data_IF_135513513815
#
_entry.id   IF_135513513815
#
_cell.length_a   1.000
_cell.length_b   1.000
_cell.length_c   1.000
_cell.angle_alpha   90.00
_cell.angle_beta   90.00
_cell.angle_gamma   90.00
#
_symmetry.space_group_name_H-M   'P 1'
#
loop_
_entity.id
_entity.type
_entity.pdbx_description
1 polymer ?
#
# COMPACT_ATOMS: atom_id res chain seq x y z
N UNK A 1 18.80 4.38 6.26
CA UNK A 1 18.57 5.25 4.88
C UNK A 1 19.76 6.52 5.93
N UNK A 2 20.32 7.03 5.03
CA UNK A 2 21.13 8.44 5.62
C UNK A 2 20.31 9.77 5.31
N UNK A 3 20.31 10.61 5.85
CA UNK A 3 19.58 11.93 5.75
C UNK A 3 19.60 12.59 3.94
N UNK A 4 18.06 13.06 4.11
CA UNK A 4 17.96 13.57 2.36
C UNK A 4 18.68 14.33 1.63
N UNK A 5 20.26 14.38 2.13
CA UNK A 5 21.12 15.24 1.79
C UNK A 5 22.46 14.24 1.32
N UNK A 6 22.64 13.20 1.09
CA UNK A 6 23.45 12.36 0.41
C UNK A 6 22.51 11.49 -1.33
N UNK A 7 22.92 12.31 -1.95
CA UNK A 7 22.75 11.56 -3.48
C UNK A 7 23.68 10.50 -3.97
N UNK A 8 23.48 8.99 -3.08
CA UNK A 8 23.50 8.06 -3.04
C UNK A 8 22.87 7.36 -4.18
N UNK A 9 23.38 7.21 -5.42
CA UNK A 9 22.35 6.57 -6.03
C UNK A 9 21.72 5.20 -5.84
N UNK A 10 20.17 5.03 -5.63
CA UNK A 10 19.83 4.18 -5.21
C UNK A 10 19.90 2.93 -6.10
N UNK A 11 20.19 1.81 -5.47
CA UNK A 11 20.23 0.93 -6.53
C UNK A 11 18.71 -0.31 -6.18
N UNK A 12 18.37 -0.80 -7.06
CA UNK A 12 17.63 -1.98 -7.26
C UNK A 12 17.80 -3.03 -7.63
N UNK A 13 18.24 -4.08 -7.45
CA UNK A 13 18.64 -5.60 -8.26
C UNK A 13 17.64 -5.94 -9.06
N UNK A 14 17.74 -6.42 -10.20
CA UNK A 14 17.37 -6.55 -11.13
C UNK A 14 17.31 -7.94 -11.68
N UNK A 15 16.12 -8.67 -12.01
CA UNK A 15 16.50 -9.68 -12.26
C UNK A 15 15.65 -10.38 -13.68
N UNK A 16 17.09 -11.10 -14.09
CA UNK A 16 16.36 -11.77 -15.94
C UNK A 16 15.39 -12.70 -15.46
N UNK A 17 13.77 -12.58 -15.81
CA UNK A 17 13.14 -13.87 -15.76
C UNK A 17 12.91 -14.28 -17.22
N UNK A 18 12.48 -16.14 -16.81
CA UNK A 18 12.73 -17.02 -18.37
C UNK A 18 10.84 -17.52 -17.85
N UNK A 19 10.37 -17.11 -18.86
CA UNK A 19 8.49 -17.30 -18.38
C UNK A 19 7.83 -18.40 -19.47
N UNK A 20 8.19 -19.60 -19.36
CA UNK A 20 7.39 -20.74 -20.59
C UNK A 20 6.03 -21.01 -20.55
N UNK A 21 5.22 -20.45 -21.58
CA UNK A 21 3.43 -20.63 -21.18
C UNK A 21 3.17 -21.12 -23.06
N UNK A 22 1.95 -21.64 -22.96
CA UNK A 22 1.63 -21.71 -24.32
C UNK A 22 1.43 -20.11 -24.96
N UNK A 23 1.49 -20.66 -26.47
CA UNK A 23 1.43 -18.97 -27.52
C UNK A 23 0.12 -17.70 -26.80
N UNK A 24 -1.00 -18.89 -26.60
CA UNK A 24 -2.11 -18.10 -27.01
C UNK A 24 -2.47 -16.94 -25.24
N UNK A 25 -1.44 -16.93 -24.07
CA UNK A 25 -1.41 -16.18 -22.90
C UNK A 25 -0.36 -14.77 -23.39
N UNK A 26 0.51 -15.11 -24.33
CA UNK A 26 1.50 -14.03 -24.26
C UNK A 26 0.91 -12.70 -24.02
N UNK A 27 0.41 -12.31 -24.76
CA UNK A 27 -0.35 -10.94 -24.61
C UNK A 27 -0.90 -10.78 -23.35
N UNK A 28 -1.33 -11.13 -22.35
CA UNK A 28 -1.52 -11.44 -20.94
C UNK A 28 -0.01 -11.33 -19.70
N UNK A 29 0.55 -11.73 -20.33
CA UNK A 29 1.82 -11.89 -20.09
C UNK A 29 2.84 -10.54 -20.14
N UNK A 30 2.97 -10.08 -21.49
CA UNK A 30 3.80 -8.80 -21.48
C UNK A 30 3.06 -7.71 -20.80
N UNK A 31 1.38 -7.57 -20.91
CA UNK A 31 0.86 -6.60 -20.26
C UNK A 31 1.11 -6.47 -18.75
N UNK A 32 1.58 -7.68 -17.92
CA UNK A 32 1.78 -8.21 -16.58
C UNK A 32 3.38 -7.47 -16.66
N UNK A 33 4.10 -8.00 -17.04
CA UNK A 33 5.50 -7.22 -17.43
C UNK A 33 5.65 -5.63 -17.31
N UNK A 34 5.13 -5.13 -18.45
CA UNK A 34 4.67 -3.62 -18.70
C UNK A 34 4.22 -3.13 -17.36
N UNK A 35 3.38 -3.25 -16.60
CA UNK A 35 2.73 -3.11 -15.71
C UNK A 35 4.01 -3.38 -14.81
N UNK A 36 4.70 -3.93 -14.03
CA UNK A 36 5.70 -4.26 -13.26
C UNK A 36 7.27 -3.62 -13.51
N UNK A 37 7.15 -2.43 -14.41
CA UNK A 37 8.33 -1.76 -15.27
C UNK A 37 9.37 -2.86 -15.87
N UNK A 38 8.89 -3.69 -16.46
CA UNK A 38 9.93 -4.87 -17.31
C UNK A 38 9.99 -4.42 -18.25
N UNK A 39 11.09 -4.78 -18.62
CA UNK A 39 11.79 -4.67 -20.11
C UNK A 39 11.84 -6.30 -21.16
N UNK A 40 10.89 -6.17 -22.40
CA UNK A 40 11.01 -6.96 -22.57
C UNK A 40 12.23 -7.55 -23.52
N UNK A 41 13.35 -8.62 -23.39
CA UNK A 41 14.55 -8.43 -23.62
C UNK A 41 14.10 -9.74 -24.99
N UNK A 42 13.57 -10.93 -25.11
CA UNK A 42 13.20 -11.46 -26.19
C UNK A 42 11.92 -12.41 -26.31
N UNK A 43 11.05 -13.15 -27.10
CA UNK A 43 10.33 -13.77 -27.09
C UNK A 43 10.74 -14.75 -28.13
N UNK A 44 11.47 -16.23 -27.22
CA UNK A 44 11.36 -17.29 -28.62
C UNK A 44 10.54 -18.53 -28.44
N UNK A 45 9.77 -18.86 -29.74
CA UNK A 45 8.96 -19.64 -29.92
C UNK A 45 9.58 -21.34 -29.91
N UNK A 46 9.42 -22.30 -29.05
CA UNK A 46 9.89 -23.31 -28.96
C UNK A 46 9.01 -23.89 -30.08
N UNK A 47 7.42 -24.12 -30.23
CA UNK A 47 6.64 -24.91 -31.08
C UNK A 47 5.55 -23.48 -31.07
N UNK A 48 4.72 -24.29 -32.26
CA UNK A 48 3.64 -22.97 -32.61
C UNK A 48 2.77 -22.56 -31.39
N UNK A 49 2.71 -23.61 -30.56
CA UNK A 49 1.59 -23.45 -29.25
C UNK A 49 2.35 -23.39 -28.33
N UNK A 50 3.74 -23.43 -28.16
CA UNK A 50 4.60 -22.45 -26.84
C UNK A 50 5.66 -22.13 -27.22
N UNK A 51 6.22 -20.96 -25.92
CA UNK A 51 7.00 -20.15 -25.75
C UNK A 51 7.58 -19.38 -24.91
N UNK A 52 8.64 -19.49 -24.83
CA UNK A 52 9.55 -18.51 -23.38
C UNK A 52 9.60 -16.91 -24.17
N UNK A 53 9.28 -16.15 -22.96
CA UNK A 53 9.07 -14.64 -22.48
C UNK A 53 10.16 -14.36 -21.46
N UNK A 54 11.50 -13.90 -22.46
CA UNK A 54 11.80 -13.30 -21.53
C UNK A 54 12.43 -11.63 -21.39
N UNK A 55 12.09 -11.50 -19.95
CA UNK A 55 11.84 -10.47 -19.21
C UNK A 55 12.88 -9.69 -18.17
N UNK A 56 13.36 -8.88 -17.94
CA UNK A 56 14.32 -8.24 -17.20
C UNK A 56 13.56 -7.46 -16.09
N UNK A 57 13.26 -7.40 -15.16
CA UNK A 57 12.36 -7.06 -14.22
C UNK A 57 12.99 -6.75 -12.46
N UNK A 58 12.87 -5.11 -12.24
CA UNK A 58 12.87 -5.33 -10.63
C UNK A 58 12.50 -6.63 -9.48
N UNK A 59 13.35 -6.92 -8.50
CA UNK A 59 13.16 -8.22 -7.65
C UNK A 59 12.39 -7.76 -6.88
N UNK A 60 11.96 -6.78 -6.78
CA UNK A 60 11.17 -5.73 -5.57
C UNK A 60 9.22 -6.06 -5.93
N UNK A 61 9.29 -6.09 -7.64
CA UNK A 61 8.16 -6.30 -8.13
C UNK A 61 7.51 -7.81 -8.34
N UNK A 62 8.59 -8.30 -8.21
CA UNK A 62 8.45 -9.94 -8.89
C UNK A 62 7.99 -10.91 -7.89
N UNK A 63 8.60 -10.05 -6.14
CA UNK A 63 8.55 -11.26 -4.88
C UNK A 63 6.90 -10.77 -4.34
N UNK A 64 6.25 -9.86 -4.97
CA UNK A 64 5.39 -9.38 -4.33
C UNK A 64 4.05 -10.31 -4.51
N UNK A 65 3.75 -10.01 -6.09
CA UNK A 65 2.22 -11.02 -6.51
C UNK A 65 2.65 -11.50 -7.63
N UNK A 66 3.56 -11.37 -8.36
CA UNK A 66 4.09 -11.70 -9.81
C UNK A 66 3.64 -13.31 -10.00
N UNK A 67 4.27 -14.27 -9.37
CA UNK A 67 3.49 -15.33 -9.35
C UNK A 67 2.33 -15.68 -9.54
N UNK A 68 1.00 -15.07 -8.49
CA UNK A 68 0.22 -15.55 -8.37
C UNK A 68 -0.74 -14.69 -9.65
N UNK A 69 -0.60 -13.40 -9.67
CA UNK A 69 -1.02 -12.81 -11.30
C UNK A 69 -0.59 -13.61 -11.71
N UNK A 70 0.91 -14.44 -12.44
CA UNK A 70 1.12 -14.63 -13.31
C UNK A 70 0.12 -16.48 -13.59
N UNK A 71 0.32 -16.95 -12.55
CA UNK A 71 -0.52 -18.31 -12.42
C UNK A 71 -2.29 -17.71 -12.84
N UNK A 72 -2.92 -16.58 -12.10
CA UNK A 72 -4.41 -16.57 -12.68
C UNK A 72 -4.49 -16.11 -14.04
N UNK A 73 -3.38 -14.96 -14.89
CA UNK A 73 -4.04 -14.66 -16.10
C UNK A 73 -3.92 -16.01 -16.74
N UNK A 74 -2.62 -17.13 -15.92
CA UNK A 74 -2.78 -18.12 -17.19
C UNK A 74 -3.49 -19.41 -17.17
N UNK A 75 -4.13 -19.42 -15.94
CA UNK A 75 -4.79 -20.89 -15.52
C UNK A 75 -3.89 -21.92 -15.11
N UNK A 76 -2.85 -21.15 -14.36
CA UNK A 76 -1.44 -22.23 -14.03
C UNK A 76 -0.74 -22.26 -14.61
N UNK A 77 -0.97 -22.30 -16.39
CA UNK A 77 -0.16 -22.91 -17.29
C UNK A 77 1.83 -22.48 -17.40
N UNK A 78 1.59 -21.19 -16.74
CA UNK A 78 2.81 -20.66 -16.94
C UNK A 78 3.92 -20.84 -15.97
N UNK A 79 4.86 -21.91 -16.08
CA UNK A 79 6.10 -21.58 -15.55
C UNK A 79 7.09 -20.09 -15.56
N UNK A 80 7.45 -20.07 -14.06
CA UNK A 80 9.07 -18.82 -14.11
C UNK A 80 10.21 -19.50 -13.83
N UNK A 81 11.23 -19.11 -14.46
CA UNK A 81 12.58 -19.03 -13.44
C UNK A 81 13.21 -17.62 -13.54
N UNK A 82 13.79 -17.44 -12.63
CA UNK A 82 14.63 -15.95 -12.37
C UNK A 82 15.95 -16.27 -12.15
N UNK A 83 16.84 -15.40 -12.23
CA UNK A 83 17.83 -14.96 -12.23
C UNK A 83 18.56 -13.71 -11.57
N UNK A 84 19.11 -13.90 -10.96
CA UNK A 84 19.45 -12.23 -10.34
C UNK A 84 20.49 -11.92 -11.28
N UNK A 85 20.43 -10.46 -12.03
CA UNK A 85 21.42 -9.91 -13.36
C UNK A 85 22.40 -8.96 -12.15
N UNK A 86 22.17 -7.50 -12.55
CA UNK A 86 22.76 -6.45 -12.25
C UNK A 86 22.21 -5.55 -10.73
N UNK A 87 22.50 -4.62 -10.41
CA UNK A 87 22.26 -3.72 -10.02
C UNK A 87 21.79 -2.23 -10.88
N UNK A 88 20.72 -1.66 -11.00
CA UNK A 88 20.50 -0.66 -11.76
C UNK A 88 20.14 0.41 -10.88
N UNK A 89 20.42 1.53 -11.33
CA UNK A 89 19.93 3.12 -10.66
C UNK A 89 18.42 3.48 -10.92
N UNK A 90 17.84 3.51 -9.69
CA UNK A 90 16.26 3.66 -9.95
C UNK A 90 15.59 4.82 -8.56
N UNK A 91 14.70 5.33 -8.85
CA UNK A 91 14.04 6.42 -8.53
C UNK A 91 13.10 5.85 -7.21
N UNK A 92 13.94 5.36 -5.81
CA UNK A 92 12.73 4.75 -4.64
C UNK A 92 12.70 6.05 -4.07
N UNK A 93 11.74 5.93 -3.42
CA UNK A 93 11.41 6.89 -2.06
C UNK A 93 10.59 5.60 -1.32
N UNK A 94 11.21 6.35 -0.02
CA UNK A 94 11.01 5.39 1.26
C UNK A 94 9.53 6.26 1.59
N UNK A 95 8.56 5.21 1.75
CA UNK A 95 6.73 5.71 1.97
C UNK A 95 6.57 5.25 3.45
N UNK A 96 6.57 6.05 4.53
CA UNK A 96 6.53 6.44 5.96
C UNK A 96 4.58 6.74 6.39
N UNK A 97 4.28 5.45 7.44
CA UNK A 97 2.77 5.84 7.91
C UNK A 97 3.20 5.97 9.04
N UNK A 98 1.90 7.02 9.11
CA UNK A 98 1.84 7.78 10.08
C UNK A 98 0.05 7.85 10.54
N UNK A 99 0.14 7.52 11.78
CA UNK A 99 -1.19 7.50 12.73
C UNK A 99 -1.61 8.36 13.73
N UNK A 100 -2.26 8.75 13.58
CA UNK A 100 -2.67 10.17 14.78
C UNK A 100 -1.48 10.98 14.91
N UNK A 101 -0.78 10.98 13.99
CA UNK A 101 0.67 12.06 13.76
C UNK A 101 1.53 11.17 14.68
N UNK A 102 1.46 10.59 14.99
CA UNK A 102 2.55 9.09 15.58
C UNK A 102 2.88 8.20 14.07
N UNK A 103 4.60 8.34 14.21
CA UNK A 103 5.08 7.12 13.07
C UNK A 103 4.85 5.79 13.57
N UNK A 104 4.70 5.05 12.27
CA UNK A 104 4.12 3.24 12.36
C UNK A 104 5.39 3.14 11.50
N UNK A 105 6.84 3.00 11.88
CA UNK A 105 8.23 2.43 11.64
C UNK A 105 7.91 1.05 10.91
N UNK A 106 7.29 0.14 11.55
CA UNK A 106 6.88 -1.26 10.70
C UNK A 106 6.15 -1.32 9.46
N UNK A 107 5.64 -0.26 9.47
CA UNK A 107 4.70 -0.29 8.06
C UNK A 107 5.23 0.35 6.70
N UNK A 108 6.46 0.95 7.51
CA UNK A 108 7.56 1.69 6.47
C UNK A 108 8.01 0.65 5.00
N UNK A 109 7.55 1.13 3.81
CA UNK A 109 7.54 0.01 2.71
C UNK A 109 8.96 1.39 1.78
N UNK A 110 9.65 0.88 0.75
CA UNK A 110 10.55 1.38 -0.37
C UNK A 110 9.85 1.25 -1.66
N UNK A 111 9.40 1.89 -2.48
CA UNK A 111 8.59 2.01 -3.25
C UNK A 111 9.25 2.71 -5.09
N UNK A 112 8.45 2.66 -5.71
CA UNK A 112 9.49 3.26 -7.19
C UNK A 112 8.33 4.86 -6.70
N UNK A 113 9.09 5.79 -7.46
CA UNK A 113 8.48 7.02 -7.34
C UNK A 113 6.75 7.32 -7.70
N UNK A 114 6.75 7.11 -8.69
CA UNK A 114 5.40 6.96 -9.39
C UNK A 114 4.45 5.97 -8.73
N UNK A 115 5.20 4.80 -8.26
CA UNK A 115 4.27 3.86 -7.75
C UNK A 115 3.57 4.35 -6.08
N UNK A 116 4.31 5.45 -5.35
CA UNK A 116 4.37 5.72 -4.06
C UNK A 116 2.83 6.31 -4.07
N UNK A 117 1.78 6.80 -4.81
CA UNK A 117 0.90 7.78 -4.64
C UNK A 117 0.00 6.68 -4.85
N UNK A 118 -0.09 5.45 -5.92
CA UNK A 118 -0.90 3.99 -5.83
C UNK A 118 -1.06 3.68 -4.49
N UNK A 119 0.39 3.05 -4.20
CA UNK A 119 0.56 2.39 -3.08
C UNK A 119 0.24 3.13 -1.78
N UNK A 120 0.69 4.36 -1.57
CA UNK A 120 0.10 4.69 -0.14
C UNK A 120 -1.45 4.79 0.18
N UNK A 121 -2.67 5.18 -1.24
CA UNK A 121 -3.73 5.38 -1.23
C UNK A 121 -4.64 3.84 -0.58
N UNK A 122 -3.90 2.76 -1.36
CA UNK A 122 -4.31 1.58 -0.67
C UNK A 122 -3.86 0.86 0.54
N UNK A 123 -2.53 1.48 1.08
CA UNK A 123 -2.21 0.67 2.30
C UNK A 123 -2.93 1.95 3.19
N UNK A 124 -3.31 3.33 3.28
CA UNK A 124 -3.95 4.15 3.86
C UNK A 124 -5.68 3.56 4.25
N UNK A 125 -6.25 3.33 3.00
CA UNK A 125 -7.34 2.47 3.02
C UNK A 125 -7.76 1.23 3.79
N UNK A 126 -6.39 0.27 3.70
CA UNK A 126 -6.94 -0.89 3.95
C UNK A 126 -6.91 -0.89 5.96
N UNK A 127 -5.70 0.23 6.23
CA UNK A 127 -5.96 0.65 7.71
C UNK A 127 -7.19 1.20 8.39
N UNK A 128 -7.49 2.16 7.92
CA UNK A 128 -8.68 2.60 7.88
C UNK A 128 -10.05 1.34 7.87
N UNK A 129 -9.95 0.81 7.66
CA UNK A 129 -11.27 -0.71 8.07
C UNK A 129 -10.40 -1.56 9.20
N UNK A 130 -9.20 -1.44 9.21
CA UNK A 130 -8.48 -2.48 10.52
C UNK A 130 -8.37 -1.67 11.80
N UNK A 131 -8.62 -0.63 11.85
CA UNK A 131 -8.28 0.23 12.96
C UNK A 131 -9.84 0.40 13.15
N UNK A 132 -10.03 0.29 14.74
CA UNK A 132 -11.33 0.49 15.76
C UNK A 132 -11.23 2.09 15.65
N UNK A 133 -13.08 2.31 15.41
CA UNK A 133 -13.31 3.78 15.57
C UNK A 133 -13.10 4.13 16.83
N UNK A 134 -12.61 5.27 17.01
CA UNK A 134 -12.41 6.21 18.08
C UNK A 134 -13.53 6.86 18.31
N UNK A 135 -13.49 7.50 19.77
CA UNK A 135 -14.07 9.03 20.33
C UNK A 135 -13.52 10.10 19.83
N UNK A 136 -12.65 10.06 18.97
CA UNK A 136 -12.05 11.41 18.10
C UNK A 136 -11.77 10.88 16.85
N UNK A 137 -11.74 11.93 15.91
CA UNK A 137 -11.31 11.20 14.57
C UNK A 137 -9.89 11.01 14.39
N UNK A 138 -9.15 10.31 13.57
CA UNK A 138 -7.75 9.52 14.06
C UNK A 138 -7.87 9.59 12.21
N UNK A 139 -6.52 10.98 12.46
CA UNK A 139 -5.95 11.09 10.44
C UNK A 139 -4.95 9.55 10.45
N UNK A 140 -4.75 9.30 9.18
CA UNK A 140 -3.97 8.19 9.09
C UNK A 140 -3.19 8.73 7.83
N UNK A 141 -2.24 8.74 7.60
CA UNK A 141 -1.42 9.69 6.33
C UNK A 141 -0.39 8.38 5.85
N UNK A 142 0.06 8.47 4.48
CA UNK A 142 1.28 7.93 3.93
C UNK A 142 1.82 9.50 3.88
N UNK A 143 3.20 8.99 4.06
CA UNK A 143 4.43 10.57 4.00
C UNK A 143 5.40 9.78 2.97
N UNK A 144 6.35 10.85 2.32
CA UNK A 144 7.24 10.74 1.66
C UNK A 144 7.88 11.25 2.77
N UNK A 145 8.96 11.12 2.99
CA UNK A 145 10.14 12.19 4.14
C UNK A 145 8.85 13.65 4.74
N UNK A 146 8.79 14.85 4.66
CA UNK A 146 7.81 15.43 5.07
C UNK A 146 6.89 15.59 4.34
N UNK A 147 6.59 15.59 3.33
CA UNK A 147 5.35 15.48 2.43
C UNK A 147 4.35 14.63 2.38
N UNK A 148 2.95 14.92 2.83
CA UNK A 148 1.87 13.78 3.21
C UNK A 148 1.91 13.50 1.44
N UNK A 149 1.34 11.77 1.10
CA UNK A 149 0.68 11.83 -0.64
C UNK A 149 -0.51 11.24 -0.23
N UNK A 150 -0.96 10.61 0.50
CA UNK A 150 -2.11 10.03 0.50
C UNK A 150 -2.71 10.32 2.40
N UNK A 151 -3.91 10.61 2.26
CA UNK A 151 -4.60 10.57 3.93
C UNK A 151 -5.79 10.72 3.51
N UNK A 152 -6.28 9.88 4.92
CA UNK A 152 -7.55 9.53 5.10
C UNK A 152 -7.83 9.30 6.61
N UNK A 153 -9.19 9.65 6.69
CA UNK A 153 -9.47 9.78 8.42
C UNK A 153 -10.24 8.82 9.03
N UNK A 154 -10.55 8.05 10.05
CA UNK A 154 -11.44 7.48 10.79
C UNK A 154 -12.34 8.19 11.47
N UNK A 155 -14.02 8.01 10.61
CA UNK A 155 -14.65 8.77 11.36
C UNK A 155 -15.01 8.48 12.77
N UNK A 156 -14.72 9.70 13.79
CA UNK A 156 -14.86 9.09 15.03
C UNK A 156 -16.71 8.90 15.82
N UNK A 157 -16.54 7.83 16.56
CA UNK A 157 -17.91 7.16 17.50
C UNK A 157 -18.72 8.31 17.83
N UNK A 158 -19.89 8.68 17.52
CA UNK A 158 -21.09 9.83 18.41
C UNK A 158 -21.57 9.10 19.29
N UNK A 159 -21.43 9.51 20.45
CA UNK A 159 -22.81 9.16 21.26
C UNK A 159 -23.86 10.26 20.83
N UNK A 160 -24.76 9.43 20.79
CA UNK A 160 -26.33 10.86 20.53
C UNK A 160 -26.54 11.66 22.13
N UNK A 161 -25.99 12.68 22.33
CA UNK A 161 -26.19 13.48 23.51
C UNK A 161 -27.73 13.88 23.66
N UNK A 162 -27.96 14.10 22.72
CA UNK A 162 -29.58 14.88 22.20
C UNK A 162 -30.95 13.68 23.03
N UNK A 163 -30.57 12.26 22.56
CA UNK A 163 -31.19 11.30 23.16
C UNK A 163 -32.26 12.64 24.21
N UNK A 164 -32.57 12.34 25.14
CA UNK A 164 -32.85 12.60 26.25
C UNK A 164 -33.79 13.97 26.12
N UNK A 165 -33.41 14.99 25.22
CA UNK A 165 -33.53 16.06 25.09
C UNK A 165 -35.03 16.49 24.14
N UNK A 166 -36.15 15.96 24.85
CA UNK A 166 -37.33 16.21 24.51
C UNK A 166 -38.89 17.25 24.44
N UNK A 167 -37.61 18.24 23.94
CA UNK A 167 -38.30 19.99 24.55
C UNK A 167 -37.51 20.77 23.33
N UNK A 168 -38.02 21.81 22.96
CA UNK A 168 -37.21 23.20 22.08
C UNK A 168 -35.96 23.70 22.36
N UNK A 169 -35.43 23.24 23.93
CA UNK A 169 -34.78 24.44 24.75
C UNK A 169 -33.30 23.97 23.88
N UNK A 170 -33.05 25.35 22.95
CA UNK A 170 -31.66 25.31 22.42
C UNK A 170 -30.66 25.34 23.32
N UNK A 171 -30.73 25.92 24.32
CA UNK A 171 -29.60 26.17 24.89
C UNK A 171 -29.15 25.23 25.60
N UNK A 172 -30.38 24.02 26.25
CA UNK A 172 -29.60 22.89 26.45
C UNK A 172 -29.29 21.89 25.84
N UNK A 173 -29.82 21.76 24.57
CA UNK A 173 -29.09 21.08 23.18
C UNK A 173 -27.18 21.79 22.96
N UNK A 174 -27.40 23.25 22.70
CA UNK A 174 -26.00 23.77 22.63
C UNK A 174 -25.24 23.79 23.52
N UNK A 175 -25.42 23.69 25.01
CA UNK A 175 -24.46 23.13 26.49
C UNK A 175 -24.05 22.14 26.16
N UNK A 176 -24.56 20.52 25.75
CA UNK A 176 -24.48 18.92 25.60
C UNK A 176 -23.70 19.15 24.37
N UNK A 177 -23.75 19.79 23.38
CA UNK A 177 -23.00 19.75 22.00
C UNK A 177 -21.95 20.39 22.50
N UNK A 178 -21.73 21.53 22.94
CA UNK A 178 -20.18 21.78 23.36
C UNK A 178 -19.23 20.92 24.36
N UNK A 179 -20.22 20.30 25.41
CA UNK A 179 -19.25 19.49 26.71
C UNK A 179 -18.89 18.26 25.57
N UNK A 180 -19.35 17.81 24.81
CA UNK A 180 -19.26 16.55 23.84
C UNK A 180 -17.74 16.96 22.69
N UNK A 181 -17.73 18.35 22.13
CA UNK A 181 -17.27 19.27 21.68
C UNK A 181 -15.82 19.15 22.35
N UNK A 182 -15.38 19.48 23.32
CA UNK A 182 -14.51 19.62 24.08
C UNK A 182 -14.39 18.48 24.68
N UNK A 183 -14.95 17.44 25.36
CA UNK A 183 -14.33 16.21 25.58
C UNK A 183 -13.49 15.69 24.43
N UNK A 184 -14.01 15.68 23.04
CA UNK A 184 -13.57 15.18 21.73
C UNK A 184 -11.71 15.87 21.76
N UNK A 185 -12.38 17.29 22.06
CA UNK A 185 -10.65 17.68 21.25
C UNK A 185 -9.30 17.13 22.66
N UNK A 186 -10.38 17.15 23.90
CA UNK A 186 -9.16 16.41 24.91
C UNK A 186 -8.54 15.38 25.10
N UNK A 187 -9.80 14.40 24.09
CA UNK A 187 -9.47 12.81 23.63
C UNK A 187 -8.18 12.91 22.30
N UNK A 188 -8.49 13.77 21.72
CA UNK A 188 -7.55 14.07 20.28
C UNK A 188 -6.55 14.21 20.88
N UNK A 189 -6.15 14.93 22.28
CA UNK A 189 -4.65 15.67 22.45
C UNK A 189 -4.02 14.57 22.89
N UNK A 190 -4.69 13.96 24.09
CA UNK A 190 -4.16 12.90 24.85
C UNK A 190 -4.29 11.40 24.34
N UNK A 191 -5.22 11.04 23.33
CA UNK A 191 -5.52 9.86 22.68
C UNK A 191 -4.66 9.09 21.81
N UNK A 192 -3.65 8.45 22.46
CA UNK A 192 -2.66 7.28 21.74
C UNK A 192 -3.97 6.24 21.53
N UNK A 193 -3.76 5.79 19.94
CA UNK A 193 -4.59 4.67 19.30
C UNK A 193 -3.33 3.74 19.12
N UNK A 194 -3.88 2.85 20.02
CA UNK A 194 -3.10 1.62 19.93
C UNK A 194 -3.69 0.54 18.66
N UNK A 195 -2.84 0.45 17.71
CA UNK A 195 -2.91 -0.18 17.05
C UNK A 195 -2.98 -1.99 17.22
N UNK A 196 -3.94 -2.88 16.73
CA UNK A 196 -3.68 -4.01 17.19
C UNK A 196 -2.63 -4.62 16.32
N UNK A 197 -1.75 -5.95 16.85
CA UNK A 197 -1.26 -6.58 16.31
C UNK A 197 -1.48 -6.86 15.03
N UNK A 198 -2.92 -7.80 14.83
CA UNK A 198 -3.42 -8.60 13.90
C UNK A 198 -3.22 -7.68 12.50
N UNK A 199 -4.14 -6.21 13.15
CA UNK A 199 -4.13 -5.12 11.94
C UNK A 199 -2.91 -5.22 11.09
N UNK A 200 -1.69 -4.66 11.73
CA UNK A 200 -0.26 -4.91 11.41
C UNK A 200 -0.36 -6.27 10.21
N UNK A 201 -0.87 -7.29 11.02
CA UNK A 201 -0.43 -8.64 9.90
C UNK A 201 -1.50 -8.78 9.03
N UNK A 202 -2.65 -7.71 8.96
CA UNK A 202 -3.69 -8.38 7.80
C UNK A 202 -2.84 -6.73 6.87
N UNK A 203 -2.29 -5.30 7.22
CA UNK A 203 -1.58 -4.98 6.38
C UNK A 203 -0.52 -5.30 5.34
N UNK A 204 -0.10 -6.09 6.00
CA UNK A 204 1.03 -6.73 5.43
C UNK A 204 0.57 -7.96 4.36
N UNK A 205 -0.48 -8.95 4.69
CA UNK A 205 -0.91 -9.77 3.31
C UNK A 205 -1.70 -9.37 2.77
N UNK A 206 -2.35 -7.93 2.73
CA UNK A 206 -3.08 -7.43 1.54
C UNK A 206 -2.12 -6.67 0.76
N UNK A 207 -1.30 -6.73 0.53
CA UNK A 207 0.34 -6.17 0.00
C UNK A 207 0.58 -7.35 -1.07
N UNK A 208 0.46 -8.83 -0.62
CA UNK A 208 0.44 -10.05 -1.00
C UNK A 208 -0.89 -10.64 -1.93
N UNK A 209 -1.96 -9.76 -1.62
CA UNK A 209 -3.18 -10.83 -1.95
C UNK A 209 -4.23 -9.50 -2.89
N UNK A 210 -3.46 -8.76 -3.46
CA UNK A 210 -4.39 -7.88 -4.18
C UNK A 210 -5.03 -8.67 -5.00
N UNK A 211 -6.44 -9.22 -4.84
CA UNK A 211 -7.33 -10.04 -6.05
C UNK A 211 -7.63 -8.72 -6.90
#
# INVERSE_FOLDING_TARGET
MPELGRDDATLEPFVRMEILTPSEYNGQIIELGQERRGTLIDIKYLTPTRSTIVYDLPLAEVITDFFDQLKSRTKGYASMEYKVTDYRESDLVRLDVKINYEDAPPLATIVHRDAAQSVGRKLVAALKELIPRQMFKVPIQACIGVKVISSTSISPMRKDVLAKCYGGDLSRKKKLLQKQAKGKKRMKAMGRVNVPQEAFMAVLKLDKSAE
#
